data_IF_931886436877
#
_entry.id   IF_931886436877
#
_cell.length_a   1.000
_cell.length_b   1.000
_cell.length_c   1.000
_cell.angle_alpha   90.00
_cell.angle_beta   90.00
_cell.angle_gamma   90.00
#
_symmetry.space_group_name_H-M   'P 1'
#
loop_
_entity.id
_entity.type
_entity.pdbx_description
1 polymer ?
#
# COMPACT_ATOMS: atom_id res chain seq x y z
N UNK A 1 6.68 15.21 -14.17
CA UNK A 1 6.88 13.70 -14.51
C UNK A 1 6.44 12.82 -13.31
N UNK A 2 5.73 11.95 -13.03
CA UNK A 2 5.68 10.48 -12.20
C UNK A 2 6.88 10.23 -12.04
N UNK A 3 7.81 10.14 -10.29
CA UNK A 3 8.51 10.03 -10.19
C UNK A 3 8.84 8.22 -10.17
N UNK A 4 9.92 7.83 -10.72
CA UNK A 4 10.15 6.78 -11.04
C UNK A 4 11.10 6.18 -9.86
N UNK A 5 10.92 5.46 -8.96
CA UNK A 5 11.41 4.57 -8.67
C UNK A 5 13.22 4.51 -8.53
N UNK A 6 13.97 4.52 -7.74
CA UNK A 6 15.29 4.13 -7.90
C UNK A 6 15.55 2.86 -7.77
N UNK A 7 16.83 2.38 -9.03
CA UNK A 7 16.75 0.83 -9.62
C UNK A 7 16.68 0.10 -8.27
N UNK A 8 16.61 -1.16 -7.83
CA UNK A 8 17.03 -1.96 -6.75
C UNK A 8 18.72 -1.88 -6.86
N UNK A 9 19.21 -1.72 -5.94
CA UNK A 9 20.96 -2.51 -5.64
C UNK A 9 20.73 -3.50 -5.69
N UNK A 10 21.27 -4.35 -5.87
CA UNK A 10 21.64 -5.93 -5.85
C UNK A 10 23.08 -6.17 -4.88
N UNK A 11 22.81 -5.81 -3.30
CA UNK A 11 24.39 -5.99 -2.49
C UNK A 11 24.21 -7.52 -2.28
N UNK A 12 23.26 -8.35 -2.48
CA UNK A 12 23.38 -9.92 -2.19
C UNK A 12 23.23 -10.92 -3.33
N UNK A 13 23.86 -11.73 -3.31
CA UNK A 13 24.04 -13.01 -4.44
C UNK A 13 22.45 -13.57 -5.21
N UNK A 14 21.30 -13.09 -4.76
CA UNK A 14 19.95 -13.75 -4.91
C UNK A 14 19.91 -13.28 -6.52
N UNK A 15 20.34 -13.93 -7.80
CA UNK A 15 20.01 -14.07 -9.17
C UNK A 15 18.88 -13.56 -9.71
N UNK A 16 17.44 -12.99 -8.63
CA UNK A 16 16.18 -13.11 -8.84
C UNK A 16 15.84 -11.25 -7.56
N UNK A 17 15.02 -10.74 -8.50
CA UNK A 17 14.69 -9.64 -7.61
C UNK A 17 13.80 -9.02 -6.35
N UNK A 18 13.69 -9.06 -5.37
CA UNK A 18 12.24 -9.36 -4.88
C UNK A 18 10.95 -9.07 -5.27
N UNK A 19 9.80 -8.98 -4.92
CA UNK A 19 8.72 -9.23 -5.65
C UNK A 19 8.79 -7.61 -5.00
N UNK A 20 7.88 -6.36 -5.54
CA UNK A 20 7.47 -4.89 -5.02
C UNK A 20 6.05 -5.18 -4.43
N UNK A 21 5.81 -5.17 -3.35
CA UNK A 21 4.54 -4.79 -2.93
C UNK A 21 4.56 -3.54 -2.93
N UNK A 22 2.92 -3.04 -3.19
CA UNK A 22 2.59 -1.63 -2.95
C UNK A 22 1.59 -1.51 -2.34
N UNK A 23 1.60 -1.09 -1.28
CA UNK A 23 0.36 -1.02 -0.30
C UNK A 23 -0.38 0.74 -0.32
N UNK A 24 -1.82 0.63 -0.55
CA UNK A 24 -2.01 1.72 -0.20
C UNK A 24 -2.26 1.96 1.30
N UNK A 25 -2.04 2.97 1.77
CA UNK A 25 -2.32 3.47 3.24
C UNK A 25 -3.97 3.49 4.00
N UNK A 26 -4.68 4.75 3.35
CA UNK A 26 -5.58 4.81 4.26
C UNK A 26 -6.58 3.79 3.94
N UNK A 27 -8.12 3.56 5.09
CA UNK A 27 -8.48 2.09 5.31
C UNK A 27 -7.76 1.13 4.42
N UNK A 28 -6.70 0.73 4.37
CA UNK A 28 -6.03 -0.15 4.04
C UNK A 28 -5.14 -0.62 5.08
N UNK A 29 -4.08 0.00 5.68
CA UNK A 29 -3.28 -0.13 6.89
C UNK A 29 -3.64 0.59 8.03
N UNK A 30 -4.36 1.78 7.97
CA UNK A 30 -4.47 3.17 9.04
C UNK A 30 -6.12 3.29 8.83
N UNK A 31 -6.60 3.94 9.97
CA UNK A 31 -7.48 4.94 9.61
C UNK A 31 -7.34 6.35 10.47
N UNK A 32 -7.86 7.50 9.84
CA UNK A 32 -7.10 8.47 10.41
C UNK A 32 -8.66 9.63 10.23
N UNK A 33 -8.92 10.56 11.24
CA UNK A 33 -9.87 11.26 11.86
C UNK A 33 -9.66 12.67 11.79
N UNK A 34 -9.95 13.72 11.56
CA UNK A 34 -10.18 15.25 12.61
C UNK A 34 -11.03 15.07 13.65
N UNK A 35 -11.73 14.52 14.03
CA UNK A 35 -12.77 14.04 15.13
C UNK A 35 -12.28 13.41 16.25
N UNK A 36 -11.73 14.10 17.26
CA UNK A 36 -10.85 13.28 18.74
C UNK A 36 -11.85 12.14 18.87
N UNK A 37 -11.06 11.03 19.02
CA UNK A 37 -11.58 9.59 19.16
C UNK A 37 -10.42 9.17 20.30
N UNK A 38 -11.26 8.54 21.56
CA UNK A 38 -10.20 8.39 22.50
C UNK A 38 -9.28 7.12 22.29
N UNK A 39 -9.25 6.10 21.20
CA UNK A 39 -8.90 4.96 21.41
C UNK A 39 -7.53 5.21 20.19
N UNK A 40 -7.52 6.57 19.88
CA UNK A 40 -6.10 6.56 18.56
C UNK A 40 -4.64 5.81 19.48
N UNK A 41 -4.21 5.06 18.55
CA UNK A 41 -2.72 4.98 18.78
C UNK A 41 -1.45 5.94 18.75
N UNK A 42 -2.34 6.74 17.93
CA UNK A 42 -1.15 7.99 17.20
C UNK A 42 -2.10 9.23 17.36
N UNK A 43 -1.08 10.31 17.65
CA UNK A 43 -2.14 11.73 17.35
C UNK A 43 -0.62 13.03 17.03
N UNK A 44 -1.17 13.85 15.90
CA UNK A 44 -0.22 14.49 15.28
C UNK A 44 -0.85 16.18 14.89
N UNK A 45 -0.15 16.90 14.76
CA UNK A 45 -0.55 18.03 14.23
C UNK A 45 -0.11 18.31 12.65
N UNK A 46 -1.15 18.38 11.76
CA UNK A 46 -0.67 18.91 10.39
C UNK A 46 -1.28 19.97 9.83
N UNK A 47 -0.69 20.69 8.94
CA UNK A 47 -1.11 21.75 8.35
C UNK A 47 -1.09 21.67 6.75
N UNK A 48 -2.40 22.08 6.49
CA UNK A 48 -2.80 22.58 4.99
C UNK A 48 -3.60 23.66 4.91
N UNK A 49 -3.51 23.97 3.62
CA UNK A 49 -3.96 25.20 2.96
C UNK A 49 -4.56 26.46 4.20
N UNK A 50 -2.97 26.15 5.11
CA UNK A 50 -2.33 27.48 6.17
C UNK A 50 -4.12 27.10 7.37
N UNK A 51 -4.02 25.99 7.64
CA UNK A 51 -5.10 24.97 8.71
C UNK A 51 -4.28 24.44 9.44
N UNK A 52 -4.30 24.55 10.66
CA UNK A 52 -3.75 23.47 11.14
C UNK A 52 -4.81 22.68 11.41
N UNK A 53 -4.27 21.16 11.52
CA UNK A 53 -5.64 20.32 11.92
C UNK A 53 -4.94 19.32 12.60
N UNK A 54 -5.60 18.49 13.82
CA UNK A 54 -4.97 17.41 14.34
C UNK A 54 -5.78 16.34 14.64
N UNK A 55 -4.75 15.00 13.91
CA UNK A 55 -4.81 13.72 13.37
C UNK A 55 -4.92 12.69 14.06
N UNK A 56 -6.05 12.27 13.91
CA UNK A 56 -6.44 10.86 15.24
C UNK A 56 -6.47 9.74 14.19
N UNK A 57 -5.11 9.24 14.68
CA UNK A 57 -4.59 7.83 13.97
C UNK A 57 -5.20 6.53 14.86
N UNK A 58 -6.03 5.52 14.00
CA UNK A 58 -5.98 4.26 14.56
C UNK A 58 -5.21 3.29 14.10
N UNK A 59 -4.00 2.45 14.31
CA UNK A 59 -3.64 1.24 13.03
C UNK A 59 -4.59 -0.25 12.79
N UNK A 60 -4.75 -0.25 11.85
CA UNK A 60 -5.20 -1.98 11.47
C UNK A 60 -4.31 -2.92 12.52
N UNK A 61 -5.46 -3.64 13.17
CA UNK A 61 -4.64 -5.12 13.72
C UNK A 61 -3.58 -5.60 12.83
N UNK A 62 -2.60 -5.95 13.69
CA UNK A 62 -1.34 -6.40 13.11
C UNK A 62 -0.69 -6.15 12.06
N UNK A 63 -1.00 -4.63 12.12
CA UNK A 63 0.03 -3.81 11.42
C UNK A 63 1.69 -4.19 11.94
N UNK A 64 1.97 -3.53 12.49
CA UNK A 64 3.49 -3.95 13.02
C UNK A 64 4.15 -5.05 12.13
N UNK A 65 3.71 -6.43 12.87
CA UNK A 65 4.15 -7.47 12.78
C UNK A 65 3.53 -7.54 10.90
N UNK A 66 2.68 -7.18 10.38
CA UNK A 66 2.70 -7.30 8.58
C UNK A 66 3.68 -6.99 8.65
N UNK A 67 3.80 -5.47 8.39
CA UNK A 67 5.31 -4.73 8.11
C UNK A 67 6.52 -5.68 7.97
N UNK A 68 7.10 -6.07 9.66
CA UNK A 68 8.35 -6.89 10.10
C UNK A 68 8.32 -8.17 9.11
N UNK A 69 7.21 -8.54 8.78
CA UNK A 69 7.62 -9.98 8.01
C UNK A 69 7.34 -9.73 6.37
N UNK A 70 6.66 -8.74 6.09
CA UNK A 70 6.72 -8.31 4.60
C UNK A 70 7.66 -8.15 3.96
N UNK A 71 8.57 -7.25 4.98
CA UNK A 71 9.80 -6.12 4.39
C UNK A 71 10.97 -7.70 4.38
N UNK A 72 11.09 -8.48 5.13
CA UNK A 72 11.92 -9.58 4.89
C UNK A 72 12.22 -9.99 3.57
N UNK A 73 10.74 -10.08 2.64
CA UNK A 73 11.14 -11.14 1.26
C UNK A 73 10.52 -9.92 0.26
N UNK A 74 9.87 -9.04 0.83
CA UNK A 74 9.65 -8.05 -0.29
C UNK A 74 10.01 -6.71 -0.49
N UNK A 75 10.31 -5.78 -1.40
CA UNK A 75 10.06 -4.29 -1.77
C UNK A 75 8.95 -3.87 -1.23
N UNK A 76 9.02 -3.20 0.00
CA UNK A 76 7.80 -2.93 0.60
C UNK A 76 7.52 -1.18 -0.08
N UNK A 77 6.64 -1.30 -0.88
CA UNK A 77 6.45 0.58 -1.06
C UNK A 77 4.82 1.02 -0.92
N UNK A 78 4.99 2.08 -0.30
CA UNK A 78 3.43 2.94 -0.03
C UNK A 78 3.48 3.93 -0.79
N UNK A 79 2.09 3.33 -1.26
CA UNK A 79 1.22 4.14 -2.51
C UNK A 79 -0.13 4.84 -2.34
N UNK A 80 0.13 5.82 -1.72
CA UNK A 80 -1.21 6.61 -1.59
C UNK A 80 -1.70 8.02 -2.34
N UNK A 81 -2.74 7.81 -2.13
CA UNK A 81 -4.07 8.90 -2.73
C UNK A 81 -4.19 10.32 -2.21
N UNK A 82 -3.00 10.43 -0.74
CA UNK A 82 -3.13 11.15 -0.06
C UNK A 82 -2.06 12.00 -0.09
N UNK A 83 -2.07 13.49 0.42
CA UNK A 83 -1.17 14.83 0.48
C UNK A 83 0.32 14.18 1.04
N UNK A 84 1.45 14.01 0.77
CA UNK A 84 3.07 14.08 0.87
C UNK A 84 2.51 14.73 2.65
N UNK A 85 2.19 16.24 2.53
CA UNK A 85 2.16 16.29 3.91
C UNK A 85 1.84 15.49 5.22
N UNK A 86 0.78 15.06 5.10
CA UNK A 86 -0.05 14.51 5.69
C UNK A 86 0.63 13.04 5.73
N UNK A 87 0.61 12.37 4.51
CA UNK A 87 1.06 10.86 4.50
C UNK A 87 3.03 10.55 5.25
N UNK A 88 3.55 11.29 5.01
CA UNK A 88 5.01 11.40 5.46
C UNK A 88 5.17 11.46 7.24
N UNK A 89 4.21 12.57 7.93
CA UNK A 89 4.53 12.60 9.40
C UNK A 89 3.71 11.47 9.57
N UNK A 90 2.40 10.91 9.00
CA UNK A 90 2.05 9.24 9.55
C UNK A 90 2.94 8.12 9.34
N UNK A 91 3.65 8.11 8.02
CA UNK A 91 4.50 6.88 8.13
C UNK A 91 5.84 7.04 9.21
N UNK A 92 6.33 8.25 9.32
CA UNK A 92 7.73 8.56 9.98
C UNK A 92 7.21 7.82 11.72
N UNK A 93 5.75 8.07 11.85
CA UNK A 93 5.52 7.22 12.91
C UNK A 93 5.09 6.22 12.60
N UNK A 94 4.69 4.95 11.74
CA UNK A 94 4.47 3.84 11.69
C UNK A 94 6.07 3.34 11.28
N UNK A 95 6.65 3.83 10.44
CA UNK A 95 7.79 2.78 10.55
C UNK A 95 9.52 3.82 10.68
N UNK A 96 9.45 4.35 12.25
CA UNK A 96 10.40 6.06 12.59
C UNK A 96 12.27 5.69 11.78
N UNK A 97 12.28 4.68 12.01
CA UNK A 97 13.57 4.05 11.41
C UNK A 97 14.46 3.38 9.55
N UNK A 98 12.50 3.83 9.13
CA UNK A 98 12.69 3.23 7.50
C UNK A 98 13.18 2.06 7.48
N UNK A 99 13.05 1.08 8.48
CA UNK A 99 13.20 -0.05 8.38
C UNK A 99 12.54 -1.06 7.07
N UNK A 100 11.19 -0.72 7.12
CA UNK A 100 10.24 -1.63 6.13
C UNK A 100 9.45 -1.05 5.11
N UNK A 101 9.40 0.23 4.69
CA UNK A 101 9.05 0.84 3.89
C UNK A 101 10.70 1.71 3.00
N UNK A 102 10.50 0.82 1.84
CA UNK A 102 11.69 1.40 1.18
C UNK A 102 11.61 2.83 0.25
N UNK A 103 10.23 2.93 -0.32
CA UNK A 103 9.82 4.02 -1.12
C UNK A 103 8.60 4.44 -0.72
N UNK A 104 7.84 5.72 -0.94
CA UNK A 104 7.06 6.37 -0.90
C UNK A 104 6.45 7.22 -1.89
N UNK A 105 5.23 6.71 -2.53
CA UNK A 105 4.36 7.56 -3.51
C UNK A 105 3.05 8.12 -2.92
N UNK A 106 2.69 9.41 -3.30
CA UNK A 106 1.61 10.15 -2.80
C UNK A 106 0.57 10.61 -4.10
N UNK A 107 0.32 11.50 -4.02
CA UNK A 107 -1.03 11.41 -4.62
C UNK A 107 -0.66 12.55 -5.76
N UNK A 108 0.10 12.86 -5.95
CA UNK A 108 1.06 13.59 -7.06
C UNK A 108 1.48 12.40 -8.30
N UNK A 109 1.61 11.28 -7.69
CA UNK A 109 1.54 10.05 -8.34
C UNK A 109 0.51 9.39 -9.03
N UNK A 110 -0.53 9.54 -8.43
CA UNK A 110 -1.46 9.09 -8.95
C UNK A 110 -2.30 9.45 -10.46
N UNK A 111 -3.44 8.92 -10.97
CA UNK A 111 -3.44 9.63 -11.97
C UNK A 111 -5.21 10.06 -11.84
N UNK A 112 -5.41 11.43 -11.80
CA UNK A 112 -7.13 11.49 -11.88
C UNK A 112 -7.78 10.90 -12.91
N UNK A 113 -8.74 10.31 -12.74
CA UNK A 113 -9.57 9.80 -13.51
C UNK A 113 -11.19 9.89 -13.50
N UNK A 114 -12.14 10.87 -13.53
CA UNK A 114 -13.21 10.98 -13.49
C UNK A 114 -13.83 11.04 -12.00
N UNK A 115 -12.83 11.62 -11.39
CA UNK A 115 -13.05 12.06 -9.96
C UNK A 115 -11.93 11.01 -8.96
N UNK A 116 -11.60 9.63 -9.54
CA UNK A 116 -10.86 8.68 -8.73
C UNK A 116 -9.71 8.82 -9.41
N UNK A 117 -8.54 8.39 -8.02
CA UNK A 117 -7.53 7.99 -7.96
C UNK A 117 -6.64 6.39 -8.85
N UNK A 118 -6.31 6.79 -9.97
CA UNK A 118 -5.78 5.34 -10.71
C UNK A 118 -3.80 5.08 -10.27
N UNK A 119 -3.44 3.79 -9.66
CA UNK A 119 -1.97 4.20 -9.61
C UNK A 119 -1.47 3.03 -10.38
N UNK A 120 -0.70 3.83 -11.41
CA UNK A 120 -0.23 3.11 -12.63
C UNK A 120 1.07 2.22 -12.04
N UNK A 121 1.05 1.29 -12.02
CA UNK A 121 2.53 0.52 -11.51
C UNK A 121 3.59 0.21 -12.43
N UNK A 122 3.42 0.75 -13.73
CA UNK A 122 4.46 1.22 -15.24
C UNK A 122 5.39 2.35 -14.71
N UNK A 123 4.89 3.37 -13.73
CA UNK A 123 5.77 4.33 -13.43
C UNK A 123 7.00 4.11 -12.38
N UNK A 124 6.73 2.89 -11.24
CA UNK A 124 7.60 2.21 -10.80
C UNK A 124 9.03 1.80 -11.57
N UNK A 125 8.90 1.62 -12.58
CA UNK A 125 10.35 0.79 -12.84
C UNK A 125 10.48 -0.61 -12.89
N UNK A 126 9.34 -1.42 -12.09
CA UNK A 126 9.88 -2.48 -11.61
C UNK A 126 9.28 -3.70 -12.92
N UNK A 127 9.23 -4.70 -12.99
CA UNK A 127 8.93 -5.71 -13.41
C UNK A 127 7.50 -6.48 -12.98
N UNK A 128 6.61 -5.74 -13.43
CA UNK A 128 5.24 -6.20 -13.35
C UNK A 128 4.78 -7.66 -12.87
N UNK A 129 5.62 -8.81 -13.71
CA UNK A 129 5.25 -10.12 -13.38
C UNK A 129 5.95 -10.06 -11.90
N UNK A 130 6.40 -9.33 -11.01
CA UNK A 130 7.16 -9.31 -9.65
C UNK A 130 6.48 -8.23 -9.05
N UNK A 131 5.64 -7.35 -9.27
CA UNK A 131 4.75 -6.60 -8.47
C UNK A 131 2.82 -6.80 -8.58
N UNK A 132 2.90 -6.09 -7.26
CA UNK A 132 1.69 -6.24 -6.34
C UNK A 132 0.99 -5.18 -5.71
N UNK A 133 -0.18 -4.60 -6.11
CA UNK A 133 -0.76 -3.48 -5.51
C UNK A 133 -2.34 -4.01 -4.98
N UNK A 134 -1.90 -3.60 -3.06
CA UNK A 134 -2.77 -3.88 -2.32
C UNK A 134 -3.79 -2.55 -1.71
N UNK A 135 -4.96 -2.85 -2.25
CA UNK A 135 -5.91 -1.31 -2.25
C UNK A 135 -6.83 -1.94 -1.89
N UNK A 136 -7.65 -1.00 -1.29
CA UNK A 136 -9.45 -1.10 -0.73
C UNK A 136 -10.39 -0.69 -2.13
N UNK A 137 -9.85 0.48 -2.56
CA UNK A 137 -10.19 0.61 -3.92
C UNK A 137 -10.08 0.34 -4.99
N UNK A 138 -11.26 -0.55 -6.03
CA UNK A 138 -11.14 -1.14 -6.93
C UNK A 138 -11.00 -0.09 -8.36
N UNK A 139 -10.99 1.00 -8.44
CA UNK A 139 -10.18 2.29 -8.99
C UNK A 139 -8.79 2.31 -9.43
N UNK A 140 -8.17 1.98 -8.08
CA UNK A 140 -6.69 1.76 -8.15
C UNK A 140 -6.08 1.02 -9.46
N UNK A 141 -6.65 -0.25 -9.61
CA UNK A 141 -6.20 -1.25 -10.25
C UNK A 141 -6.88 -1.05 -11.54
N UNK A 142 -7.29 0.01 -12.00
CA UNK A 142 -7.78 0.20 -13.76
C UNK A 142 -6.48 -0.30 -14.46
N UNK A 143 -5.29 0.37 -14.61
CA UNK A 143 -3.98 -0.23 -15.29
C UNK A 143 -3.36 -1.12 -15.27
N UNK A 144 -3.44 -2.22 -14.27
CA UNK A 144 -2.84 -3.26 -14.02
C UNK A 144 -3.47 -4.32 -12.95
N UNK A 145 -4.87 -4.53 -13.73
CA UNK A 145 -6.12 -5.71 -13.08
C UNK A 145 -5.58 -6.91 -12.12
N UNK A 146 -4.85 -7.23 -13.12
CA UNK A 146 -4.07 -8.48 -12.87
C UNK A 146 -2.78 -8.48 -11.45
N UNK A 147 -2.40 -7.17 -11.61
CA UNK A 147 -1.48 -7.06 -10.26
C UNK A 147 -1.75 -6.82 -9.49
N UNK A 148 -3.58 -6.31 -9.10
CA UNK A 148 -4.13 -5.89 -8.50
C UNK A 148 -5.00 -7.03 -6.99
N UNK A 149 -4.50 -6.85 -6.09
CA UNK A 149 -4.75 -7.37 -4.41
C UNK A 149 -6.45 -6.78 -4.10
N UNK A 150 -7.65 -7.16 -4.03
CA UNK A 150 -8.29 -6.15 -3.44
C UNK A 150 -8.21 -6.85 -1.71
N UNK A 151 -8.68 -5.53 -0.81
CA UNK A 151 -8.93 -5.63 0.50
C UNK A 151 -9.94 -4.64 1.21
N UNK A 152 -10.66 -5.65 2.21
CA UNK A 152 -11.58 -4.36 2.43
C UNK A 152 -11.41 -3.38 3.34
N UNK A 153 -12.24 -2.21 3.22
CA UNK A 153 -11.85 -1.15 3.72
C UNK A 153 -12.07 -1.28 5.46
N UNK A 154 -11.14 -0.99 5.97
CA UNK A 154 -10.93 -1.19 7.62
C UNK A 154 -11.11 0.45 8.37
N UNK A 155 -11.82 0.73 8.84
CA UNK A 155 -11.72 2.13 9.99
C UNK A 155 -11.45 1.72 11.36
N UNK A 156 -12.35 0.88 12.06
CA UNK A 156 -12.34 0.78 13.53
C UNK A 156 -12.65 -0.80 14.27
N UNK A 157 -12.64 -1.78 13.45
CA UNK A 157 -13.14 -3.07 13.66
C UNK A 157 -11.68 -3.65 14.87
N UNK A 158 -11.64 -3.67 15.85
CA UNK A 158 -10.63 -4.39 16.69
C UNK A 158 -10.30 -6.15 16.37
N UNK A 159 -11.24 -6.59 15.10
CA UNK A 159 -11.68 -7.84 15.55
C UNK A 159 -10.53 -8.12 13.80
N UNK A 160 -10.52 -7.27 13.37
CA UNK A 160 -10.30 -7.58 11.69
C UNK A 160 -8.62 -8.29 12.04
N UNK A 161 -8.59 -9.46 10.79
CA UNK A 161 -7.91 -10.15 10.79
C UNK A 161 -7.23 -9.75 8.94
N UNK A 162 -7.54 -8.97 8.38
CA UNK A 162 -7.44 -9.26 6.56
C UNK A 162 -5.52 -9.10 6.28
N UNK A 163 -5.15 -8.16 7.01
CA UNK A 163 -3.80 -8.37 7.53
C UNK A 163 -3.02 -9.82 7.53
N UNK A 164 -3.45 -10.56 8.77
CA UNK A 164 -2.92 -12.02 8.48
C UNK A 164 -3.20 -12.53 6.98
N UNK A 165 -4.48 -12.43 6.93
CA UNK A 165 -4.81 -13.26 5.93
C UNK A 165 -4.12 -12.47 4.07
N UNK A 166 -3.48 -11.55 4.46
CA UNK A 166 -2.96 -10.49 3.52
C UNK A 166 -1.43 -11.63 3.60
N UNK A 167 -1.01 -11.29 4.84
CA UNK A 167 0.52 -12.44 4.26
C UNK A 167 0.58 -13.57 4.01
N UNK A 168 -0.51 -14.23 4.97
CA UNK A 168 -0.53 -15.52 4.26
C UNK A 168 -0.69 -15.94 2.39
N UNK A 169 -1.33 -14.80 2.10
CA UNK A 169 -1.49 -15.19 0.40
C UNK A 169 -0.24 -14.59 -0.09
N UNK A 170 0.59 -13.27 0.47
CA UNK A 170 1.73 -13.09 -0.17
C UNK A 170 2.76 -14.17 -0.06
N UNK A 171 2.84 -14.82 0.95
CA UNK A 171 4.16 -16.18 0.80
C UNK A 171 3.90 -16.94 -0.16
N UNK A 172 2.28 -17.17 -0.74
CA UNK A 172 2.54 -17.79 -1.62
C UNK A 172 2.94 -17.26 -2.95
N UNK A 173 3.47 -15.99 -3.32
CA UNK A 173 4.07 -15.77 -4.19
C UNK A 173 5.59 -16.41 -4.51
N UNK A 174 6.26 -16.37 -3.47
CA UNK A 174 7.69 -16.94 -3.38
C UNK A 174 8.00 -17.98 -4.44
N UNK A 175 8.76 -17.51 -5.10
CA UNK A 175 9.47 -18.46 -6.22
C UNK A 175 8.48 -19.03 -7.51
N UNK A 176 7.55 -17.96 -7.13
CA UNK A 176 6.56 -17.70 -8.85
C UNK A 176 7.11 -16.77 -9.76
N UNK A 177 7.32 -17.14 -10.91
CA UNK A 177 8.01 -16.67 -11.93
C UNK A 177 7.46 -14.99 -12.69
N UNK A 178 5.65 -15.52 -12.31
CA UNK A 178 4.74 -14.08 -12.74
C UNK A 178 3.65 -14.31 -11.95
N UNK A 179 3.67 -13.14 -10.56
CA UNK A 179 2.46 -13.43 -10.14
C UNK A 179 1.07 -13.29 -10.06
N UNK A 180 0.95 -12.63 -11.72
CA UNK A 180 -0.15 -12.12 -12.33
C UNK A 180 -1.37 -13.12 -12.48
N UNK A 181 -0.98 -14.60 -12.54
CA UNK A 181 -1.41 -15.48 -12.85
C UNK A 181 -1.93 -16.08 -11.39
N UNK A 182 -1.73 -15.79 -10.76
CA UNK A 182 -1.53 -16.33 -8.91
C UNK A 182 -2.78 -15.46 -8.55
N UNK A 183 -2.57 -14.17 -8.32
CA UNK A 183 -3.31 -13.11 -7.99
C UNK A 183 -4.72 -12.63 -8.72
N UNK A 184 -4.74 -12.92 -10.33
CA UNK A 184 -5.59 -13.24 -10.84
C UNK A 184 -6.87 -14.45 -10.31
N UNK A 185 -5.77 -15.58 -10.31
CA UNK A 185 -6.74 -17.10 -10.08
C UNK A 185 -7.40 -16.80 -8.43
N UNK A 186 -6.76 -15.92 -7.53
CA UNK A 186 -7.19 -16.00 -6.42
C UNK A 186 -8.39 -14.84 -6.61
N UNK A 187 -8.33 -13.85 -6.67
CA UNK A 187 -9.17 -12.21 -6.44
C UNK A 187 -9.73 -11.80 -7.77
N UNK A 188 -9.90 -12.18 -8.81
CA UNK A 188 -10.42 -12.20 -10.39
C UNK A 188 -10.52 -10.84 -10.24
N UNK A 189 -9.95 -9.91 -9.58
CA UNK A 189 -9.78 -8.28 -9.85
C UNK A 189 -10.43 -7.36 -10.47
N UNK A 190 -10.61 -8.41 -12.31
CA UNK A 190 -10.94 -7.58 -13.30
C UNK A 190 -12.44 -7.58 -13.44
N UNK A 191 -13.02 -8.32 -12.48
CA UNK A 191 -14.21 -8.63 -12.61
C UNK A 191 -15.16 -6.89 -11.82
N UNK A 192 -14.04 -6.88 -10.36
CA UNK A 192 -14.58 -5.71 -9.84
C UNK A 192 -14.60 -4.41 -10.78
N UNK A 193 -13.30 -4.59 -11.26
CA UNK A 193 -13.22 -3.24 -12.41
C UNK A 193 -13.98 -3.03 -13.22
N UNK A 194 -14.18 -4.21 -14.31
CA UNK A 194 -15.10 -3.66 -15.35
C UNK A 194 -16.82 -4.31 -15.38
N UNK A 195 -16.84 -5.17 -14.25
CA UNK A 195 -18.08 -6.31 -13.93
C UNK A 195 -17.74 -7.47 -14.56
N UNK A 196 -18.95 -8.48 -14.12
CA UNK A 196 -18.77 -9.68 -14.70
C UNK A 196 -19.54 -9.87 -16.14
#
# INVERSE_FOLDING_TARGET
RPKTLPPINHSSSSAVPPICLVLDLDETLVHCTVEPVSDADMIFPVEFNGMEYTVHVRCRPFLTEFLEKVSEDFEVVVFTASQQVYADKLLDMIDPEGKFIKHRMFRDSCLPVEGNFLKDLTILGRDLRRAVLVDNSPHAFGYQVDNGIPIESWFDDPQDTELLKLERFLRTLHGKEDVREVVRAKFQTHRLVYGA
#
